data_IF_334066055733
#
_entry.id   IF_334066055733
#
_cell.length_a   1.000
_cell.length_b   1.000
_cell.length_c   1.000
_cell.angle_alpha   90.00
_cell.angle_beta   90.00
_cell.angle_gamma   90.00
#
_symmetry.space_group_name_H-M   'P 1'
#
loop_
_entity.id
_entity.type
_entity.pdbx_description
1 polymer ?
#
# COMPACT_ATOMS: atom_id res chain seq x y z
N UNK A 1 -52.44 -36.68 34.33
CA UNK A 1 -51.50 -37.03 34.01
C UNK A 1 -51.08 -35.91 32.94
N UNK A 2 -50.21 -34.56 33.40
CA UNK A 2 -49.74 -33.76 33.28
C UNK A 2 -48.35 -33.96 32.94
N UNK A 3 -48.00 -33.51 31.58
CA UNK A 3 -46.17 -33.58 31.26
C UNK A 3 -46.04 -32.40 30.94
N UNK A 4 -44.62 -32.21 32.13
CA UNK A 4 -43.39 -31.07 31.98
C UNK A 4 -42.90 -30.58 30.77
N UNK A 5 -43.50 -29.55 30.46
CA UNK A 5 -42.83 -28.81 29.53
C UNK A 5 -40.72 -28.77 29.29
N UNK A 6 -40.58 -29.13 28.36
CA UNK A 6 -38.97 -29.03 28.32
C UNK A 6 -38.41 -27.50 27.63
N UNK A 7 -37.72 -26.94 28.41
CA UNK A 7 -37.82 -25.38 27.96
C UNK A 7 -36.09 -25.74 27.41
N UNK A 8 -35.96 -25.21 26.23
CA UNK A 8 -35.21 -25.80 25.48
C UNK A 8 -34.00 -24.05 25.21
N UNK A 9 -33.40 -24.11 25.85
CA UNK A 9 -32.28 -22.88 26.07
C UNK A 9 -31.00 -23.14 24.85
N UNK A 10 -31.27 -22.08 23.84
CA UNK A 10 -30.62 -21.89 22.93
C UNK A 10 -29.72 -21.19 23.08
N UNK A 11 -28.77 -21.48 23.49
CA UNK A 11 -26.99 -20.75 23.62
C UNK A 11 -26.52 -20.27 22.56
N UNK A 12 -26.27 -18.91 21.99
CA UNK A 12 -25.80 -18.47 20.91
C UNK A 12 -24.82 -18.25 21.12
N UNK A 13 -23.80 -18.99 20.47
CA UNK A 13 -22.37 -19.01 20.51
C UNK A 13 -21.86 -17.89 19.39
N UNK A 14 -21.48 -16.56 20.05
CA UNK A 14 -21.14 -15.59 19.30
C UNK A 14 -19.76 -15.65 18.86
N UNK A 15 -19.42 -16.18 17.37
CA UNK A 15 -18.27 -16.14 16.86
C UNK A 15 -17.51 -15.24 16.79
N UNK A 16 -16.59 -13.95 17.51
CA UNK A 16 -15.83 -13.20 16.64
C UNK A 16 -15.08 -14.08 15.92
N UNK A 17 -15.09 -13.04 14.74
CA UNK A 17 -13.97 -13.28 13.99
C UNK A 17 -13.15 -12.55 14.09
N UNK A 18 -11.67 -12.40 15.31
CA UNK A 18 -10.92 -11.57 15.13
C UNK A 18 -10.43 -11.44 13.87
N UNK A 19 -10.33 -10.43 13.05
CA UNK A 19 -9.97 -10.11 11.79
C UNK A 19 -8.23 -9.50 11.92
N UNK A 20 -7.35 -10.70 11.86
CA UNK A 20 -5.51 -9.94 12.06
C UNK A 20 -5.40 -9.18 11.33
N UNK A 21 -5.38 -7.80 11.64
CA UNK A 21 -5.17 -6.84 10.92
C UNK A 21 -3.60 -6.07 10.83
N UNK A 22 -3.15 -6.50 9.44
CA UNK A 22 -1.86 -5.66 9.12
C UNK A 22 -1.43 -4.33 10.17
N UNK A 23 -0.48 -3.71 10.59
CA UNK A 23 -0.10 -2.70 10.89
C UNK A 23 0.83 -2.16 10.19
N UNK A 24 0.68 -1.00 10.28
CA UNK A 24 1.90 0.06 9.69
C UNK A 24 2.85 0.48 10.40
N UNK A 25 3.81 -0.01 10.14
CA UNK A 25 5.25 0.28 10.78
C UNK A 25 6.21 1.16 9.96
N UNK A 26 6.55 2.02 10.46
CA UNK A 26 7.45 3.20 9.77
C UNK A 26 8.40 2.85 9.17
N UNK A 27 8.76 3.70 8.13
CA UNK A 27 9.85 3.52 7.12
C UNK A 27 9.98 4.24 5.63
N UNK A 28 10.82 3.77 4.69
CA UNK A 28 10.91 4.51 4.15
C UNK A 28 10.75 3.61 2.24
N UNK A 29 9.86 3.98 1.02
CA UNK A 29 10.44 3.34 -0.04
C UNK A 29 10.54 4.29 -1.00
N UNK A 30 10.98 3.90 -2.14
CA UNK A 30 11.49 4.68 -3.00
C UNK A 30 11.73 3.83 -4.32
N UNK A 31 11.32 4.02 -5.43
CA UNK A 31 11.35 3.42 -6.54
C UNK A 31 10.91 4.14 -7.94
N UNK A 32 10.90 2.52 -8.81
CA UNK A 32 9.90 3.00 -10.25
C UNK A 32 10.61 1.99 -11.05
N UNK A 33 9.52 2.34 -12.41
CA UNK A 33 9.71 1.24 -13.69
C UNK A 33 8.62 0.98 -14.28
N UNK A 34 8.55 -0.18 -14.65
CA UNK A 34 7.39 -0.52 -15.88
C UNK A 34 6.66 -1.70 -15.32
N UNK A 35 5.36 -1.54 -15.78
CA UNK A 35 4.71 -3.04 -15.43
C UNK A 35 4.07 -3.12 -16.71
N UNK A 36 3.58 -4.05 -16.82
CA UNK A 36 2.57 -4.88 -17.86
C UNK A 36 1.34 -3.98 -18.03
N UNK A 37 0.68 -3.17 -18.64
CA UNK A 37 -0.88 -2.47 -18.70
C UNK A 37 -1.68 -3.81 -18.28
N UNK A 38 -2.75 -2.49 -17.71
CA UNK A 38 -3.52 -3.41 -16.77
C UNK A 38 -4.99 -3.50 -18.35
N UNK A 39 -5.07 -5.10 -18.77
CA UNK A 39 -5.49 -5.54 -19.66
C UNK A 39 -4.77 -5.29 -21.05
N UNK A 40 -3.87 -4.22 -21.15
CA UNK A 40 -3.50 -3.73 -22.28
C UNK A 40 -2.29 -4.47 -22.56
N UNK A 41 -2.07 -3.86 -24.15
CA UNK A 41 -0.91 -4.43 -24.98
C UNK A 41 0.62 -3.60 -24.51
N UNK A 42 0.31 -2.74 -23.59
CA UNK A 42 1.41 -1.87 -23.82
C UNK A 42 2.22 -2.26 -21.89
N UNK A 43 2.51 -0.88 -21.73
CA UNK A 43 3.12 -0.86 -20.52
C UNK A 43 2.51 0.35 -19.96
N UNK A 44 2.12 -0.18 -18.51
CA UNK A 44 2.01 0.66 -17.34
C UNK A 44 3.91 1.55 -16.96
N UNK A 45 3.77 2.77 -16.27
CA UNK A 45 5.02 3.06 -15.83
C UNK A 45 4.72 4.12 -14.98
N UNK A 46 5.23 3.59 -13.72
CA UNK A 46 5.19 4.29 -12.48
C UNK A 46 6.59 4.79 -11.56
N UNK A 47 6.69 6.18 -10.72
CA UNK A 47 7.51 6.15 -10.28
C UNK A 47 7.06 6.80 -8.76
N UNK A 48 7.58 6.50 -7.77
CA UNK A 48 6.98 7.06 -6.16
C UNK A 48 7.95 6.83 -5.14
N UNK A 49 8.06 7.44 -4.10
CA UNK A 49 8.52 7.49 -3.12
C UNK A 49 7.95 7.82 -1.59
N UNK A 50 7.90 7.54 -1.23
CA UNK A 50 7.12 7.95 0.55
C UNK A 50 8.15 7.65 1.70
N UNK A 51 7.60 8.52 3.03
CA UNK A 51 8.34 8.29 4.00
C UNK A 51 7.49 8.55 4.76
N UNK A 52 7.76 7.56 6.11
CA UNK A 52 6.84 8.19 7.51
C UNK A 52 7.93 7.20 8.36
N UNK A 53 8.30 8.30 9.39
CA UNK A 53 9.44 8.00 10.34
C UNK A 53 9.10 9.15 11.69
N UNK A 54 9.09 8.93 12.74
CA UNK A 54 8.89 9.39 13.84
C UNK A 54 7.72 10.53 14.02
N UNK A 55 7.26 10.02 13.95
CA UNK A 55 5.47 10.92 14.32
C UNK A 55 5.48 12.55 13.25
N UNK A 56 6.75 12.42 12.37
CA UNK A 56 6.73 13.20 11.40
C UNK A 56 6.02 13.23 10.52
N UNK A 57 5.30 14.04 9.99
CA UNK A 57 3.74 14.05 8.73
C UNK A 57 4.62 13.50 7.67
N UNK A 58 3.32 12.52 7.42
CA UNK A 58 4.31 11.43 5.94
C UNK A 58 4.14 12.46 4.77
N UNK A 59 4.74 11.93 4.18
CA UNK A 59 5.79 12.94 2.59
C UNK A 59 6.06 11.47 1.73
N UNK A 60 6.14 12.29 0.33
CA UNK A 60 6.15 11.33 -1.11
C UNK A 60 5.02 11.89 -2.03
N UNK A 61 5.43 11.05 -3.44
CA UNK A 61 5.36 11.45 -4.19
C UNK A 61 4.32 10.24 -5.04
N UNK A 62 3.51 9.95 -5.77
CA UNK A 62 3.47 8.71 -7.16
C UNK A 62 2.85 9.68 -8.22
N UNK A 63 3.78 9.17 -8.96
CA UNK A 63 3.16 9.64 -10.83
C UNK A 63 3.48 8.12 -11.85
N UNK A 64 2.12 8.39 -12.18
CA UNK A 64 1.75 6.62 -12.70
C UNK A 64 0.64 7.43 -13.76
N UNK A 65 1.16 6.09 -14.96
CA UNK A 65 0.87 6.30 -16.25
C UNK A 65 1.38 4.96 -16.99
N UNK A 66 -0.57 4.24 -17.89
CA UNK A 66 -1.08 3.48 -18.37
C UNK A 66 -1.56 4.17 -19.52
N UNK A 67 -1.53 4.19 -20.75
CA UNK A 67 -1.80 4.91 -22.06
C UNK A 67 -2.87 3.68 -22.23
N UNK A 68 -2.79 2.70 -22.46
CA UNK A 68 -2.97 1.41 -22.80
C UNK A 68 -4.15 0.25 -21.77
N UNK A 69 -4.40 0.97 -20.77
CA UNK A 69 -5.22 0.44 -20.05
C UNK A 69 -6.45 0.36 -20.62
N UNK A 70 -7.04 -0.55 -20.72
CA UNK A 70 -8.14 -1.21 -21.51
C UNK A 70 -9.89 -0.54 -20.89
N UNK A 71 -10.21 -0.01 -20.67
CA UNK A 71 -11.21 0.56 -20.61
C UNK A 71 -11.15 2.10 -20.52
N UNK A 72 -9.47 2.79 -20.83
CA UNK A 72 -9.55 3.82 -21.07
C UNK A 72 -8.21 4.46 -21.94
N UNK A 73 -8.35 3.57 -22.98
CA UNK A 73 -7.41 3.69 -24.08
C UNK A 73 -7.94 4.85 -25.39
N UNK A 74 -9.00 4.78 -25.17
CA UNK A 74 -9.58 5.94 -25.97
C UNK A 74 -9.49 7.21 -25.68
N UNK A 75 -9.78 7.39 -23.94
CA UNK A 75 -9.75 8.64 -23.70
C UNK A 75 -8.37 8.69 -22.94
N UNK A 76 -7.36 8.34 -23.49
CA UNK A 76 -5.85 8.63 -23.54
C UNK A 76 -5.37 8.19 -22.61
N UNK A 77 -6.08 7.43 -21.84
CA UNK A 77 -4.87 6.21 -20.44
C UNK A 77 -5.23 6.84 -19.27
N UNK A 78 -5.10 6.36 -18.17
CA UNK A 78 -4.68 6.67 -17.06
C UNK A 78 -3.44 7.23 -16.79
N UNK A 79 -3.13 8.68 -16.34
CA UNK A 79 -2.37 9.16 -16.05
C UNK A 79 -2.35 10.39 -14.62
N UNK A 80 -1.49 10.34 -14.04
CA UNK A 80 -2.02 11.13 -12.75
C UNK A 80 -0.96 11.72 -12.12
N UNK A 81 -0.63 12.18 -11.27
CA UNK A 81 0.48 12.87 -10.06
C UNK A 81 0.03 12.98 -8.65
N UNK A 82 0.15 12.43 -7.47
CA UNK A 82 -0.04 12.19 -6.49
C UNK A 82 0.62 12.50 -5.60
N UNK A 83 0.17 12.67 -4.61
CA UNK A 83 0.58 13.15 -3.05
C UNK A 83 0.33 12.12 -1.81
N UNK A 84 1.08 11.77 -1.58
CA UNK A 84 0.76 10.67 -0.42
C UNK A 84 0.62 11.37 0.41
N UNK A 85 -0.64 10.58 1.90
CA UNK A 85 -1.46 11.15 2.60
C UNK A 85 -1.23 10.31 3.34
N UNK A 86 -0.68 8.92 3.11
CA UNK A 86 -0.60 7.80 4.39
C UNK A 86 0.23 7.09 3.97
N UNK A 87 1.48 6.29 4.61
CA UNK A 87 2.55 5.83 4.54
C UNK A 87 2.74 5.07 5.49
N UNK A 88 3.17 3.24 5.20
CA UNK A 88 3.78 2.13 6.22
C UNK A 88 4.11 1.36 5.33
N UNK A 89 5.40 0.30 5.70
CA UNK A 89 5.27 -1.22 6.17
C UNK A 89 4.16 -2.10 6.70
N UNK A 90 3.77 -2.42 6.11
CA UNK A 90 2.84 -3.70 6.53
C UNK A 90 2.96 -5.03 7.67
N UNK A 91 3.21 -4.87 8.57
CA UNK A 91 4.06 -5.49 9.49
C UNK A 91 3.18 -7.19 9.81
N UNK A 92 2.89 -8.76 9.95
CA UNK A 92 2.42 -9.32 10.88
C UNK A 92 2.13 -8.99 11.94
N UNK A 93 0.56 -9.23 12.64
CA UNK A 93 0.36 -8.75 13.62
C UNK A 93 1.52 -9.15 15.05
N UNK A 94 1.68 -7.64 15.29
CA UNK A 94 2.78 -7.71 16.89
C UNK A 94 1.36 -7.45 17.41
N UNK A 95 1.26 -8.17 19.55
CA UNK A 95 0.36 -8.00 19.82
C UNK A 95 0.29 -6.45 20.70
N UNK A 96 -0.90 -6.05 20.12
CA UNK A 96 -1.32 -4.60 20.42
C UNK A 96 -0.54 -3.96 21.61
N UNK A 97 0.44 -3.23 21.53
CA UNK A 97 0.67 -2.36 23.00
C UNK A 97 0.03 -1.06 22.16
N UNK A 98 -1.37 -1.04 22.49
CA UNK A 98 -2.38 0.40 23.17
C UNK A 98 -2.21 1.39 22.71
N UNK A 99 -1.16 2.21 21.88
CA UNK A 99 -1.06 3.61 20.54
C UNK A 99 -1.55 2.77 19.14
N UNK A 100 -2.22 3.91 18.63
CA UNK A 100 -3.32 3.82 17.54
C UNK A 100 -2.48 2.98 16.43
N UNK A 101 -1.52 2.57 16.05
CA UNK A 101 -1.35 1.82 15.27
C UNK A 101 -2.25 1.74 13.84
N UNK A 102 -1.70 2.43 13.12
CA UNK A 102 -3.03 2.37 11.44
C UNK A 102 -2.86 1.14 10.78
N UNK A 103 -4.11 0.91 10.86
CA UNK A 103 -3.82 -0.83 10.18
C UNK A 103 -4.24 -0.34 8.42
N UNK A 104 -3.24 -1.58 7.92
CA UNK A 104 -2.99 -1.46 6.90
C UNK A 104 -4.34 -1.73 5.94
N UNK A 105 -4.46 -0.77 4.76
CA UNK A 105 -5.40 -1.44 3.67
C UNK A 105 -5.19 -3.10 3.55
N UNK A 106 -6.73 -3.41 3.08
CA UNK A 106 -6.66 -5.27 2.99
C UNK A 106 -6.17 -5.50 1.28
N UNK A 107 -6.05 -4.31 0.53
CA UNK A 107 -5.41 -4.78 -0.84
C UNK A 107 -3.68 -5.04 -0.36
N UNK A 108 -2.96 -4.39 0.79
CA UNK A 108 -1.88 -4.98 0.94
C UNK A 108 -1.50 -6.20 1.88
N UNK A 109 -1.12 -6.52 1.60
CA UNK A 109 0.10 -7.71 2.79
C UNK A 109 0.98 -7.38 3.32
N UNK A 110 1.39 -8.13 4.53
CA UNK A 110 2.47 -8.59 5.30
C UNK A 110 3.72 -8.47 4.23
N UNK A 111 4.76 -7.56 4.72
CA UNK A 111 5.96 -7.19 3.88
C UNK A 111 5.63 -6.19 2.67
N UNK A 112 4.37 -5.79 2.62
CA UNK A 112 4.28 -4.85 1.62
C UNK A 112 4.12 -3.29 2.29
N UNK A 113 4.94 -2.43 1.37
CA UNK A 113 4.66 -0.85 1.53
C UNK A 113 3.73 -0.17 1.16
N UNK A 114 2.81 0.06 1.80
CA UNK A 114 1.54 0.56 1.61
C UNK A 114 1.80 2.02 1.25
N UNK A 115 1.19 2.50 0.19
CA UNK A 115 1.07 4.14 0.03
C UNK A 115 -0.59 4.39 -0.65
N UNK A 116 -1.01 5.09 0.49
CA UNK A 116 -2.43 5.69 0.97
C UNK A 116 -2.14 7.40 -0.42
N UNK A 117 -2.96 7.83 -1.25
CA UNK A 117 -2.70 8.92 -1.75
C UNK A 117 -3.53 9.89 -2.24
N UNK A 118 -3.94 11.17 -3.00
CA UNK A 118 -4.78 11.47 -3.27
C UNK A 118 -3.87 12.34 -4.49
N UNK A 119 -4.46 12.47 -5.80
CA UNK A 119 -4.13 12.69 -6.73
C UNK A 119 -4.97 13.77 -8.04
N UNK A 120 -4.10 14.27 -8.83
CA UNK A 120 -4.86 15.16 -9.54
C UNK A 120 -4.51 14.70 -10.93
N UNK A 121 -5.34 14.37 -12.04
CA UNK A 121 -5.10 13.69 -13.44
C UNK A 121 -4.28 14.65 -14.41
N UNK A 122 -3.29 14.20 -14.93
CA UNK A 122 -2.43 14.61 -15.76
C UNK A 122 -3.09 14.22 -17.54
N UNK A 123 -4.33 13.60 -17.23
CA UNK A 123 -5.16 13.17 -18.70
C UNK A 123 -5.80 14.20 -18.88
N UNK A 124 -5.88 15.01 -20.25
CA UNK A 124 -6.77 16.58 -19.99
C UNK A 124 -8.01 15.99 -20.87
N UNK A 125 -8.43 14.60 -20.97
CA UNK A 125 -9.18 13.99 -21.95
C UNK A 125 -10.21 14.04 -20.33
N UNK A 126 -9.51 13.53 -19.35
CA UNK A 126 -10.26 12.99 -17.75
C UNK A 126 -9.69 13.82 -16.92
N UNK A 127 -9.88 15.11 -16.79
CA UNK A 127 -9.57 16.08 -15.82
C UNK A 127 -10.13 15.73 -14.48
N UNK A 128 -9.75 15.96 -12.65
CA UNK A 128 -10.57 15.50 -11.84
C UNK A 128 -9.19 15.26 -10.90
N UNK A 129 -9.46 15.08 -9.86
CA UNK A 129 -9.13 14.39 -8.40
C UNK A 129 -9.78 13.37 -7.96
N UNK A 130 -8.80 12.55 -7.07
CA UNK A 130 -9.19 11.47 -6.34
C UNK A 130 -8.34 10.66 -5.56
N UNK A 131 -8.60 9.36 -5.13
CA UNK A 131 -7.69 8.70 -4.38
C UNK A 131 -7.60 7.49 -4.81
N UNK A 132 -6.44 6.91 -3.91
CA UNK A 132 -6.36 5.59 -4.28
C UNK A 132 -4.88 5.20 -3.40
N UNK A 133 -4.55 3.91 -3.67
CA UNK A 133 -3.47 2.92 -2.90
C UNK A 133 -2.73 2.01 -3.56
N UNK A 134 -1.60 2.33 -3.17
CA UNK A 134 -0.56 1.20 -4.00
C UNK A 134 0.33 0.54 -2.78
N UNK A 135 0.75 -0.81 -2.96
CA UNK A 135 1.41 -1.62 -2.45
C UNK A 135 2.50 -2.16 -2.69
N UNK A 136 3.72 -1.82 -2.52
CA UNK A 136 5.00 -2.08 -3.08
C UNK A 136 5.70 -2.92 -2.36
N UNK A 137 6.16 -3.61 -3.00
CA UNK A 137 7.30 -4.97 -2.79
C UNK A 137 8.63 -4.83 -3.04
N UNK A 138 9.44 -4.95 -2.44
CA UNK A 138 11.27 -4.62 -2.33
C UNK A 138 11.24 -6.04 -2.49
N UNK A 139 11.85 -6.88 -3.83
CA UNK A 139 12.27 -8.09 -3.37
C UNK A 139 14.52 -7.86 -3.81
N UNK A 140 14.50 -7.06 -3.08
CA UNK A 140 16.15 -7.08 -2.66
C UNK A 140 16.74 -7.41 -4.38
N UNK A 141 17.95 -6.58 -4.18
CA UNK A 141 19.16 -6.78 -5.48
C UNK A 141 19.35 -8.02 -5.69
N UNK A 142 18.98 -8.30 -7.07
CA UNK A 142 19.86 -9.47 -7.53
C UNK A 142 19.02 -10.42 -7.60
N UNK A 143 17.71 -11.04 -7.25
CA UNK A 143 16.91 -12.19 -7.39
C UNK A 143 16.08 -11.99 -8.71
N UNK A 144 16.38 -11.51 -9.64
CA UNK A 144 15.92 -11.70 -10.97
C UNK A 144 16.54 -10.53 -11.90
N UNK A 145 18.02 -10.49 -11.55
CA UNK A 145 19.14 -9.94 -12.81
C UNK A 145 19.15 -9.85 -14.02
N UNK A 146 18.77 -10.96 -14.45
CA UNK A 146 18.42 -11.31 -15.70
C UNK A 146 17.43 -10.73 -16.35
N UNK A 147 15.68 -10.24 -15.38
CA UNK A 147 15.46 -9.91 -16.16
C UNK A 147 14.70 -8.04 -15.77
N UNK A 148 15.52 -7.69 -14.45
CA UNK A 148 16.03 -6.82 -14.03
C UNK A 148 14.24 -6.27 -13.21
N UNK A 149 14.23 -7.19 -12.81
CA UNK A 149 12.73 -7.36 -11.85
C UNK A 149 13.12 -7.41 -10.59
N UNK A 150 13.09 -6.06 -9.87
CA UNK A 150 13.58 -6.18 -8.34
C UNK A 150 12.72 -5.93 -7.28
N UNK A 151 11.12 -5.92 -7.85
CA UNK A 151 9.96 -5.65 -6.98
C UNK A 151 8.36 -6.01 -7.77
N UNK A 152 7.53 -6.15 -6.46
CA UNK A 152 6.22 -6.15 -7.18
C UNK A 152 5.33 -4.77 -6.84
N UNK A 153 4.47 -4.21 -7.86
CA UNK A 153 3.80 -2.64 -7.95
C UNK A 153 2.24 -3.54 -7.92
N UNK A 154 1.48 -2.66 -7.09
CA UNK A 154 -0.30 -3.22 -7.40
C UNK A 154 -0.50 -1.12 -6.83
N UNK A 155 -1.22 -1.26 -7.75
CA UNK A 155 -2.03 0.14 -7.76
C UNK A 155 -3.80 -0.06 -7.91
N UNK A 156 -4.47 1.13 -7.05
CA UNK A 156 -6.01 0.73 -7.25
C UNK A 156 -6.07 1.90 -7.14
N UNK A 157 -7.01 2.67 -8.15
CA UNK A 157 -8.17 4.15 -7.28
C UNK A 157 -9.14 3.88 -7.30
N UNK A 158 -9.66 4.77 -6.28
CA UNK A 158 -10.80 4.33 -5.32
C UNK A 158 -11.93 5.59 -6.06
N UNK A 159 -11.56 6.86 -5.93
CA UNK A 159 -12.55 8.05 -6.55
C UNK A 159 -11.72 8.67 -7.79
N UNK A 160 -12.48 9.41 -7.98
CA UNK A 160 -12.18 10.47 -9.09
C UNK A 160 -12.39 10.05 -10.90
N UNK A 161 -12.20 10.67 -12.19
CA UNK A 161 -12.10 10.03 -13.37
C UNK A 161 -11.62 8.80 -13.66
N UNK A 162 -10.46 8.24 -12.69
CA UNK A 162 -9.67 6.65 -12.98
C UNK A 162 -10.48 5.85 -12.05
N UNK A 163 -11.75 5.92 -11.18
CA UNK A 163 -12.11 5.15 -10.06
C UNK A 163 -12.33 3.72 -10.72
N UNK A 164 -11.87 2.68 -10.24
CA UNK A 164 -12.34 1.28 -10.30
C UNK A 164 -10.69 0.95 -11.59
N UNK A 165 -9.72 1.75 -11.53
CA UNK A 165 -8.98 1.09 -12.39
C UNK A 165 -7.66 0.77 -11.08
N UNK A 166 -7.27 -0.56 -11.61
CA UNK A 166 -6.13 -1.61 -10.57
C UNK A 166 -5.73 -2.34 -11.97
N UNK A 167 -4.14 -2.23 -11.39
CA UNK A 167 -2.78 -3.21 -12.01
C UNK A 167 -2.13 -3.26 -11.04
N UNK A 168 -1.75 -4.62 -10.90
CA UNK A 168 -0.61 -5.42 -9.80
C UNK A 168 0.00 -6.19 -11.29
N UNK A 169 1.40 -6.20 -11.06
CA UNK A 169 2.92 -7.01 -11.89
C UNK A 169 4.04 -6.62 -11.03
N UNK A 170 4.50 -7.29 -11.77
CA UNK A 170 6.24 -7.53 -11.60
C UNK A 170 6.57 -6.20 -11.98
N UNK A 171 7.36 -5.53 -11.43
CA UNK A 171 8.26 -4.21 -11.29
C UNK A 171 9.70 -4.29 -12.22
N UNK A 172 9.71 -3.93 -13.49
CA UNK A 172 10.95 -3.71 -14.00
C UNK A 172 11.47 -2.58 -13.88
N UNK A 173 12.46 -2.67 -12.97
CA UNK A 173 12.34 -1.49 -12.35
C UNK A 173 13.50 -1.35 -11.02
N UNK A 174 13.35 -0.96 -9.94
CA UNK A 174 13.60 -1.23 -8.68
C UNK A 174 12.59 0.17 -7.84
N UNK A 175 12.89 -1.14 -6.66
CA UNK A 175 12.00 -1.12 -5.49
C UNK A 175 13.02 -1.36 -4.20
N UNK A 176 12.87 -0.36 -3.40
CA UNK A 176 14.05 -0.15 -2.18
C UNK A 176 12.89 0.43 -0.92
N UNK A 177 13.17 -0.19 -0.05
CA UNK A 177 12.34 -0.20 1.13
C UNK A 177 13.55 0.29 1.92
N UNK A 178 13.75 0.98 2.87
CA UNK A 178 14.61 1.39 3.96
C UNK A 178 14.07 1.47 5.20
N UNK A 179 14.58 1.17 6.09
CA UNK A 179 14.10 1.68 7.81
C UNK A 179 14.06 3.23 7.96
N UNK A 180 13.63 3.51 8.89
CA UNK A 180 14.07 4.97 9.51
C UNK A 180 15.39 5.17 10.15
N UNK A 181 15.89 6.13 9.89
CA UNK A 181 17.29 6.43 10.54
C UNK A 181 16.96 6.00 12.42
N UNK A 182 17.91 5.32 13.19
CA UNK A 182 17.51 5.60 14.39
C UNK A 182 17.79 7.25 14.96
N UNK A 183 17.21 7.72 16.03
CA UNK A 183 17.49 9.04 16.44
C UNK A 183 18.69 8.68 17.78
N UNK A 184 19.72 8.59 17.19
CA UNK A 184 21.19 8.32 18.06
C UNK A 184 20.63 9.19 19.46
N UNK A 185 20.14 9.12 20.48
CA UNK A 185 19.92 9.55 21.62
C UNK A 185 20.46 8.72 22.84
N UNK A 186 20.85 7.65 22.62
CA UNK A 186 22.09 7.05 23.66
C UNK A 186 22.92 7.07 23.24
N UNK A 187 23.36 8.41 24.17
CA UNK A 187 24.88 8.51 24.40
C UNK A 187 25.13 9.24 25.87
N UNK A 188 24.99 8.82 26.72
CA UNK A 188 24.95 9.80 28.40
C UNK A 188 24.69 9.33 29.22
N UNK A 189 25.14 7.63 29.52
CA UNK A 189 24.45 7.30 30.61
C UNK A 189 25.61 6.02 31.07
N UNK A 190 26.94 6.14 30.59
CA UNK A 190 28.10 4.98 30.73
C UNK A 190 29.21 6.08 31.08
N UNK A 191 29.20 7.20 31.99
CA UNK A 191 30.41 7.38 32.65
C UNK A 191 29.73 8.34 33.85
N UNK A 192 29.44 7.31 35.16
CA UNK A 192 30.36 8.09 36.63
C UNK A 192 29.69 6.62 37.05
N UNK A 193 30.60 5.78 37.64
CA UNK A 193 30.69 4.76 39.00
C UNK A 193 32.02 4.25 39.03
#
# INVERSE_FOLDING_TARGET
MRLPALKTTTTLLAITLATAGCVKMDGKVNGGGTMNSMGGAGKAVMTFNAERCDAQPVKGQVNFQDKTAIDWENDGGVSFRANVVEAGLCGEDIEFSGDAALACDQRCGPGEFEVTFEYDSTNPQLPGEGTGVACLVDWGEGVNASYRINGMASISVDTGPFSSYANRGALSGNVQTQECPSTKNDKNDEENG
#
